data_IF_207230738408
#
_entry.id   IF_207230738408
#
_cell.length_a   1.000
_cell.length_b   1.000
_cell.length_c   1.000
_cell.angle_alpha   90.00
_cell.angle_beta   90.00
_cell.angle_gamma   90.00
#
_symmetry.space_group_name_H-M   'P 1'
#
loop_
_entity.id
_entity.type
_entity.pdbx_description
1 polymer ?
#
# COMPACT_ATOMS: atom_id res chain seq x y z
N UNK A 1 -17.75 -2.39 -18.46
CA UNK A 1 -16.23 -2.58 -19.95
C UNK A 1 -16.22 -1.17 -20.18
N UNK A 2 -15.63 -0.53 -20.45
CA UNK A 2 -15.22 0.50 -21.09
C UNK A 2 -13.51 0.68 -21.27
N UNK A 3 -13.31 2.29 -22.19
CA UNK A 3 -11.87 2.33 -22.55
C UNK A 3 -11.72 3.41 -21.31
N UNK A 4 -10.66 3.03 -20.63
CA UNK A 4 -9.62 4.10 -19.70
C UNK A 4 -9.33 5.39 -20.38
N UNK A 5 -9.65 6.12 -20.18
CA UNK A 5 -9.45 7.48 -20.77
C UNK A 5 -8.20 8.32 -20.11
N UNK A 6 -6.90 8.83 -20.69
CA UNK A 6 -5.72 9.27 -20.19
C UNK A 6 -6.27 10.66 -19.10
N UNK A 7 -7.69 10.94 -19.33
CA UNK A 7 -8.23 11.81 -18.29
C UNK A 7 -8.46 11.10 -17.37
N UNK A 8 -8.98 10.09 -16.86
CA UNK A 8 -9.24 9.20 -16.03
C UNK A 8 -7.87 9.11 -14.76
N UNK A 9 -6.77 8.59 -15.71
CA UNK A 9 -5.70 7.75 -15.01
C UNK A 9 -5.00 9.66 -14.54
N UNK A 10 -4.91 10.63 -15.02
CA UNK A 10 -4.95 11.90 -14.34
C UNK A 10 -5.59 12.27 -13.18
N UNK A 11 -6.48 12.22 -13.25
CA UNK A 11 -7.30 12.07 -12.42
C UNK A 11 -7.08 11.03 -11.19
N UNK A 12 -6.49 10.34 -10.86
CA UNK A 12 -6.01 9.39 -9.85
C UNK A 12 -5.00 9.58 -9.04
N UNK A 13 -4.14 10.41 -9.61
CA UNK A 13 -3.03 11.04 -8.99
C UNK A 13 -3.26 12.84 -9.35
N UNK A 14 -4.28 13.56 -8.24
CA UNK A 14 -4.05 15.02 -8.49
C UNK A 14 -3.06 15.78 -8.33
N UNK A 15 -2.15 15.43 -6.96
CA UNK A 15 -0.74 15.74 -6.35
C UNK A 15 0.60 15.64 -7.12
N UNK A 16 0.54 15.00 -8.25
CA UNK A 16 1.57 14.38 -9.21
C UNK A 16 2.57 13.65 -8.55
N UNK A 17 1.99 13.36 -7.68
CA UNK A 17 3.52 12.12 -7.47
C UNK A 17 4.17 11.65 -7.55
N UNK A 18 5.46 11.24 -6.85
CA UNK A 18 6.98 10.88 -7.50
C UNK A 18 6.62 9.58 -6.82
N UNK A 19 7.62 8.20 -7.37
CA UNK A 19 7.82 7.24 -7.21
C UNK A 19 9.12 6.81 -6.46
N UNK A 20 8.80 7.06 -5.01
CA UNK A 20 10.09 6.45 -4.59
C UNK A 20 10.49 4.17 -4.34
N UNK A 21 11.92 4.10 -4.51
CA UNK A 21 12.10 2.84 -4.46
C UNK A 21 13.04 2.74 -3.15
N UNK A 22 12.95 1.39 -2.28
CA UNK A 22 13.77 1.23 -1.87
C UNK A 22 13.26 0.33 -0.96
N UNK A 23 14.18 -0.86 -0.12
CA UNK A 23 14.10 -1.83 0.38
C UNK A 23 13.55 -2.07 2.14
N UNK A 24 12.67 -2.79 1.95
CA UNK A 24 11.87 -2.90 3.44
C UNK A 24 12.69 -4.69 3.89
N UNK A 25 12.57 -4.99 5.33
CA UNK A 25 12.28 -6.30 5.33
C UNK A 25 11.08 -6.66 5.77
N UNK A 26 10.63 -8.19 5.93
CA UNK A 26 9.16 -8.33 6.39
C UNK A 26 8.63 -7.88 7.55
N UNK A 27 9.70 -8.11 8.66
CA UNK A 27 9.22 -7.13 9.88
C UNK A 27 8.88 -5.62 9.49
N UNK A 28 10.02 -5.14 8.91
CA UNK A 28 9.91 -3.31 8.57
C UNK A 28 8.17 -3.27 7.89
N UNK A 29 7.48 -4.09 7.05
CA UNK A 29 6.87 -4.44 6.18
C UNK A 29 5.67 -4.47 7.38
N UNK A 30 5.48 -4.89 8.34
CA UNK A 30 4.15 -5.55 9.59
C UNK A 30 4.34 -3.89 10.30
N UNK A 31 5.32 -3.84 10.63
CA UNK A 31 5.40 -2.55 11.60
C UNK A 31 5.19 -1.27 11.12
N UNK A 32 4.98 -1.25 9.52
CA UNK A 32 4.23 -0.01 8.99
C UNK A 32 2.69 -0.21 8.92
N UNK A 33 2.52 -0.80 8.38
CA UNK A 33 0.92 -1.81 7.98
C UNK A 33 0.30 -2.10 9.54
N UNK A 34 0.73 -2.49 11.02
CA UNK A 34 0.43 -2.34 12.31
C UNK A 34 -0.10 -0.77 12.62
N UNK A 35 1.63 -0.07 12.29
CA UNK A 35 1.21 1.32 12.91
C UNK A 35 -0.21 2.51 11.50
N UNK A 36 0.09 2.27 10.43
CA UNK A 36 -0.58 3.14 9.75
C UNK A 36 -1.96 2.40 9.93
N UNK A 37 -2.46 1.22 10.03
CA UNK A 37 -3.68 0.67 10.79
C UNK A 37 -3.71 1.52 12.27
N UNK A 38 -3.36 1.45 13.09
CA UNK A 38 -3.58 1.85 14.22
C UNK A 38 -3.25 3.43 14.50
N UNK A 39 -2.60 4.48 13.80
CA UNK A 39 -2.95 5.70 14.08
C UNK A 39 -3.98 5.80 12.67
N UNK A 40 -4.48 5.48 11.90
CA UNK A 40 -5.98 6.04 11.43
C UNK A 40 -6.83 6.00 12.63
N UNK A 41 -6.90 4.81 13.49
CA UNK A 41 -7.94 4.75 14.40
C UNK A 41 -7.84 5.63 15.16
N UNK A 42 -7.01 6.39 15.87
CA UNK A 42 -6.68 7.32 16.98
C UNK A 42 -7.22 8.72 16.18
N UNK A 43 -6.68 9.02 14.89
CA UNK A 43 -6.68 10.52 14.22
C UNK A 43 -8.16 10.69 13.63
N UNK A 44 -9.02 9.51 12.96
CA UNK A 44 -10.18 9.42 12.42
C UNK A 44 -10.81 8.07 12.63
N UNK A 45 -11.68 8.75 13.45
CA UNK A 45 -12.64 7.80 14.06
C UNK A 45 -13.80 7.41 12.61
N UNK A 46 -13.95 8.02 11.63
CA UNK A 46 -14.54 7.24 10.57
C UNK A 46 -13.92 6.46 9.42
N UNK A 47 -12.75 6.85 9.70
CA UNK A 47 -11.46 5.05 9.66
C UNK A 47 -11.96 4.75 7.65
N UNK A 48 -11.90 5.24 7.13
CA UNK A 48 -11.52 5.60 5.50
C UNK A 48 -9.65 5.40 5.10
N UNK A 49 -9.21 6.59 6.19
CA UNK A 49 -7.63 6.53 6.49
C UNK A 49 -6.57 5.33 7.06
N UNK A 50 -7.29 4.20 7.67
CA UNK A 50 -7.48 3.02 8.46
C UNK A 50 -6.54 2.01 7.37
N UNK A 51 -6.85 1.94 6.11
CA UNK A 51 -6.55 0.51 4.71
C UNK A 51 -4.90 1.30 4.48
N UNK A 52 -4.03 0.48 5.26
CA UNK A 52 -2.87 0.69 4.90
C UNK A 52 -2.54 -0.04 3.32
N UNK A 53 -2.70 0.32 2.19
CA UNK A 53 -3.02 0.19 0.67
C UNK A 53 -1.14 -0.26 0.72
N UNK A 54 -1.06 -1.65 1.11
CA UNK A 54 -0.12 -1.80 1.18
C UNK A 54 -0.70 -2.77 -0.38
N UNK A 55 0.29 -2.95 -1.12
CA UNK A 55 -0.23 -4.36 -1.84
C UNK A 55 1.28 -5.13 -2.63
N UNK A 56 1.05 -6.28 -2.20
CA UNK A 56 1.78 -7.61 -2.39
C UNK A 56 1.09 -8.61 -3.45
N UNK A 57 1.97 -9.14 -4.01
CA UNK A 57 1.71 -10.23 -4.79
C UNK A 57 1.32 -11.51 -4.28
N UNK A 58 1.93 -11.50 -2.55
CA UNK A 58 1.23 -12.39 -1.80
C UNK A 58 0.47 -11.83 -0.60
N UNK A 59 -0.19 -12.82 -0.49
CA UNK A 59 -1.37 -12.66 0.27
C UNK A 59 -0.89 -11.64 1.88
N UNK A 60 -1.78 -11.07 2.66
CA UNK A 60 -1.58 -10.89 4.16
C UNK A 60 -2.89 -10.49 4.85
N UNK A 61 -2.81 -11.07 6.25
CA UNK A 61 -4.02 -10.90 7.36
C UNK A 61 -3.18 -9.31 8.11
N UNK A 62 -4.39 -9.11 8.45
CA UNK A 62 -4.35 -7.93 9.68
C UNK A 62 -5.03 -8.50 10.66
N UNK A 63 -4.31 -9.35 12.09
CA UNK A 63 -4.90 -9.69 13.05
C UNK A 63 -5.50 -8.82 14.23
N UNK A 64 -6.55 -8.52 14.34
CA UNK A 64 -7.72 -7.34 15.10
C UNK A 64 -7.50 -8.20 16.96
N UNK A 65 -7.70 -7.40 17.86
CA UNK A 65 -7.64 -7.52 19.27
C UNK A 65 -8.90 -7.62 18.88
N UNK A 66 -8.82 -8.24 20.68
CA UNK A 66 -10.20 -8.43 21.30
C UNK A 66 -11.56 -7.51 21.57
N UNK A 67 -10.58 -6.19 21.70
CA UNK A 67 -11.26 -5.08 22.28
C UNK A 67 -12.73 -5.15 21.91
N UNK A 68 -13.71 -4.42 22.73
CA UNK A 68 -15.25 -4.48 21.97
C UNK A 68 -15.33 -2.82 21.50
N UNK A 69 -14.37 -2.62 20.15
CA UNK A 69 -14.48 -1.60 19.33
C UNK A 69 -15.10 -1.46 18.64
N UNK A 70 -15.90 -0.69 17.98
CA UNK A 70 -16.24 -0.75 16.15
C UNK A 70 -15.05 -1.09 15.74
N UNK A 71 -14.00 -0.64 15.91
CA UNK A 71 -12.91 -1.00 14.60
C UNK A 71 -11.98 -0.94 16.11
N UNK A 72 -11.37 -2.65 16.27
CA UNK A 72 -10.56 -3.20 17.27
C UNK A 72 -9.12 -2.75 16.31
N UNK A 73 -7.94 -2.38 17.36
CA UNK A 73 -7.04 -1.88 16.53
C UNK A 73 -6.28 -3.28 16.49
N UNK A 74 -5.59 -2.84 15.60
CA UNK A 74 -5.19 -4.39 14.77
C UNK A 74 -3.82 -4.76 15.96
N UNK A 75 -3.57 -6.02 16.09
CA UNK A 75 -2.55 -6.51 17.63
C UNK A 75 -1.05 -7.18 16.31
N UNK A 76 -1.05 -7.59 14.90
CA UNK A 76 -0.53 -8.50 14.44
C UNK A 76 -0.50 -8.42 12.93
N UNK A 77 0.25 -8.73 11.67
CA UNK A 77 0.07 -8.50 10.40
C UNK A 77 0.78 -9.88 10.11
N UNK A 78 -0.13 -10.98 9.99
CA UNK A 78 0.66 -12.59 8.77
C UNK A 78 0.76 -11.94 7.56
N UNK A 79 2.05 -12.60 6.92
CA UNK A 79 2.46 -12.37 5.70
C UNK A 79 2.69 -13.79 4.84
N UNK A 80 2.00 -14.03 3.65
CA UNK A 80 2.61 -15.14 3.27
C UNK A 80 3.44 -15.36 2.47
N UNK A 81 4.42 -14.15 2.57
CA UNK A 81 5.94 -13.83 2.24
C UNK A 81 6.90 -14.40 3.61
N UNK A 82 7.94 -15.19 2.53
CA UNK A 82 9.21 -15.95 3.47
C UNK A 82 9.89 -14.46 3.85
N UNK A 83 10.45 -14.79 5.41
CA UNK A 83 11.24 -13.58 5.95
C UNK A 83 12.78 -13.42 4.71
N UNK A 84 12.76 -11.69 5.06
CA UNK A 84 13.76 -11.12 3.68
C UNK A 84 13.42 -10.16 3.73
N UNK A 85 14.56 -9.15 2.55
CA UNK A 85 14.38 -7.97 2.47
C UNK A 85 13.74 -8.21 0.86
N UNK A 86 12.61 -7.41 1.07
CA UNK A 86 12.14 -7.03 -0.39
C UNK A 86 11.61 -5.45 -1.17
N UNK A 87 12.27 -5.44 -2.30
CA UNK A 87 12.41 -4.22 -3.30
C UNK A 87 10.36 -3.74 -3.11
N UNK A 88 10.74 -2.37 -2.35
CA UNK A 88 9.30 -1.40 -2.32
C UNK A 88 9.43 -0.36 -3.38
N UNK A 89 7.76 0.05 -3.38
CA UNK A 89 8.02 0.87 -4.10
C UNK A 89 6.71 1.76 -3.26
N UNK A 90 6.58 3.32 -3.28
CA UNK A 90 5.81 3.69 -2.87
C UNK A 90 5.79 5.61 -3.04
N UNK A 91 4.80 5.93 -3.17
CA UNK A 91 4.72 7.50 -3.38
C UNK A 91 5.38 8.44 -2.51
N UNK A 92 5.72 9.72 -3.03
CA UNK A 92 6.79 10.76 -2.51
C UNK A 92 6.07 10.87 -1.13
N UNK A 93 3.99 11.16 -0.80
CA UNK A 93 3.92 11.41 0.55
C UNK A 93 4.10 10.57 1.28
N UNK A 94 3.73 8.79 0.77
CA UNK A 94 4.04 7.50 1.85
C UNK A 94 5.58 7.90 2.13
N UNK A 95 6.47 8.08 1.88
CA UNK A 95 8.17 8.01 1.81
C UNK A 95 8.32 8.76 2.76
N UNK A 96 7.66 9.94 2.40
CA UNK A 96 8.00 11.64 2.91
C UNK A 96 7.60 11.97 4.34
N UNK A 97 6.15 11.37 4.41
CA UNK A 97 5.61 11.40 5.59
C UNK A 97 4.98 10.27 6.63
N UNK A 98 5.19 8.91 6.39
CA UNK A 98 4.89 8.02 7.19
C UNK A 98 5.85 6.62 7.51
N UNK A 99 7.24 7.06 6.32
CA UNK A 99 8.62 6.61 6.89
C UNK A 99 9.29 7.19 8.05
N UNK A 100 9.13 6.43 9.12
CA UNK A 100 9.84 6.98 10.20
C UNK A 100 11.17 6.25 10.50
N UNK A 101 12.23 6.82 11.68
CA UNK A 101 13.54 5.93 12.03
C UNK A 101 13.16 4.57 12.37
N UNK A 102 11.72 4.12 12.57
CA UNK A 102 11.77 2.94 13.42
C UNK A 102 11.19 1.55 11.95
N UNK A 103 10.50 2.71 11.17
CA UNK A 103 10.01 2.05 9.82
C UNK A 103 10.76 2.53 8.50
N UNK A 104 12.37 2.34 8.60
CA UNK A 104 12.85 2.99 7.15
C UNK A 104 13.27 1.77 6.44
N UNK A 105 12.78 1.90 5.08
CA UNK A 105 13.00 1.29 3.85
C UNK A 105 14.58 1.75 4.11
N UNK A 106 15.42 0.84 3.33
CA UNK A 106 16.62 1.00 3.29
C UNK A 106 16.80 1.12 1.79
N UNK A 107 17.89 2.50 1.40
CA UNK A 107 18.26 2.43 0.48
C UNK A 107 16.74 3.41 -0.62
N UNK A 108 15.62 4.12 0.40
CA UNK A 108 14.93 4.39 -0.13
C UNK A 108 14.77 5.85 -0.47
N UNK A 109 15.33 6.16 -1.83
CA UNK A 109 15.07 7.18 -2.87
C UNK A 109 13.94 7.56 -4.21
N UNK A 110 14.00 8.59 -4.45
CA UNK A 110 13.03 9.18 -5.33
C UNK A 110 13.93 8.84 -6.56
N UNK A 111 13.08 8.31 -8.05
CA UNK A 111 12.78 8.38 -8.83
C UNK A 111 12.44 9.48 -9.81
N UNK A 112 13.08 9.58 -11.25
CA UNK A 112 12.28 10.30 -12.40
C UNK A 112 11.00 9.99 -12.70
N UNK A 113 10.38 9.06 -11.92
CA UNK A 113 8.81 8.45 -12.57
C UNK A 113 8.01 9.15 -11.81
N UNK A 114 7.08 9.56 -12.51
CA UNK A 114 5.71 9.80 -11.93
C UNK A 114 4.64 8.65 -11.60
N UNK A 115 3.76 9.08 -10.65
CA UNK A 115 3.07 7.91 -10.73
C UNK A 115 1.92 7.38 -11.96
N UNK A 116 1.16 8.78 -12.42
CA UNK A 116 0.97 9.05 -13.56
C UNK A 116 1.56 8.31 -14.74
N UNK A 117 3.07 8.84 -14.98
CA UNK A 117 4.08 7.88 -16.26
C UNK A 117 4.05 6.39 -16.04
N UNK A 118 4.11 6.04 -14.60
CA UNK A 118 3.74 4.75 -14.11
C UNK A 118 2.58 3.77 -14.61
N UNK A 119 1.78 4.67 -14.39
CA UNK A 119 -0.03 3.94 -14.45
C UNK A 119 0.06 3.97 -16.15
N UNK A 120 0.26 5.12 -16.81
CA UNK A 120 0.05 4.99 -18.76
C UNK A 120 1.37 3.85 -18.85
N UNK A 121 2.19 3.85 -18.20
CA UNK A 121 2.99 2.65 -18.72
C UNK A 121 2.43 1.49 -18.61
N UNK A 122 1.91 0.96 -17.45
CA UNK A 122 1.53 -0.06 -17.24
C UNK A 122 0.42 -0.45 -17.95
N UNK A 123 -0.58 0.28 -18.15
CA UNK A 123 -1.79 0.26 -18.47
C UNK A 123 -1.65 0.16 -20.67
N UNK A 124 -1.10 0.81 -20.93
CA UNK A 124 -0.15 0.43 -22.49
C UNK A 124 0.60 -1.15 -22.48
N UNK A 125 0.74 -1.73 -21.45
CA UNK A 125 1.23 -2.47 -21.85
C UNK A 125 0.74 -3.96 -21.91
N UNK A 126 -0.49 -3.89 -21.91
CA UNK A 126 -2.02 -4.74 -22.06
C UNK A 126 -1.88 -4.27 -23.05
N UNK A 127 -1.80 -3.33 -24.15
CA UNK A 127 -1.83 -3.65 -25.92
C UNK A 127 -3.42 -3.06 -26.40
N UNK A 128 -3.40 -3.80 -26.85
CA UNK A 128 -5.61 -3.81 -27.69
C UNK A 128 -6.38 -5.27 -26.90
N UNK A 129 -5.42 -5.98 -26.21
CA UNK A 129 -6.20 -7.14 -25.44
C UNK A 129 -6.99 -6.33 -23.81
N UNK A 130 -6.33 -5.19 -23.53
CA UNK A 130 -6.91 -4.30 -22.12
C UNK A 130 -6.20 -5.11 -20.89
N UNK A 131 -7.09 -4.45 -19.63
CA UNK A 131 -6.39 -4.94 -18.75
C UNK A 131 -7.68 -5.60 -18.11
N UNK A 132 -7.60 -7.26 -17.26
CA UNK A 132 -8.53 -7.38 -16.84
C UNK A 132 -7.94 -7.65 -15.05
N UNK A 133 -8.89 -7.06 -14.07
CA UNK A 133 -8.74 -7.69 -12.69
C UNK A 133 -8.79 -8.88 -12.32
N UNK A 134 -7.83 -9.23 -11.93
CA UNK A 134 -7.79 -10.50 -11.08
C UNK A 134 -8.84 -10.92 -10.06
N UNK A 135 -9.16 -9.66 -9.61
CA UNK A 135 -10.20 -9.64 -8.40
C UNK A 135 -10.04 -10.25 -7.06
N UNK A 136 -8.40 -11.06 -6.65
CA UNK A 136 -7.80 -11.82 -5.85
C UNK A 136 -7.60 -10.68 -4.47
N UNK A 137 -8.38 -11.37 -3.31
CA UNK A 137 -8.69 -10.64 -2.32
C UNK A 137 -6.54 -11.08 -1.37
N UNK A 138 -6.22 -9.87 -1.61
CA UNK A 138 -4.62 -9.76 -0.89
C UNK A 138 -4.58 -9.27 0.46
N UNK A 139 -5.57 -8.86 0.88
CA UNK A 139 -5.50 -8.40 2.63
C UNK A 139 -6.76 -8.31 2.64
N UNK A 140 -6.70 -9.12 4.18
CA UNK A 140 -7.95 -9.61 4.92
C UNK A 140 -7.75 -9.16 6.11
N UNK A 141 -9.04 -8.85 7.27
CA UNK A 141 -8.84 -8.59 8.24
C UNK A 141 -9.49 -9.90 9.18
N UNK A 142 -8.82 -10.49 10.54
CA UNK A 142 -9.17 -11.48 10.89
C UNK A 142 -9.25 -11.39 12.67
N UNK A 143 -10.69 -11.50 12.83
CA UNK A 143 -10.55 -11.10 14.35
C UNK A 143 -10.25 -12.33 14.82
N UNK A 144 -9.56 -12.23 16.46
CA UNK A 144 -9.07 -13.65 17.50
C UNK A 144 -10.70 -14.23 18.04
#
# INVERSE_FOLDING_TARGET
EGDVVRAEILNNDPFQSTIYIGTMTTQQMRDFILRKYNNGSAENPDKESHYPYFRSDAPYAIILGDEPAEVPDAVDVVFELEEGEYRVAMCNYIAENYIDSAIVARQLRPTDISVRSAMLRYMNSFGAEGYTPDNACRQSEVKR
#
